data_IF_423127362078
#
_entry.id   IF_423127362078
#
_cell.length_a   1.000
_cell.length_b   1.000
_cell.length_c   1.000
_cell.angle_alpha   90.00
_cell.angle_beta   90.00
_cell.angle_gamma   90.00
#
_symmetry.space_group_name_H-M   'P 1'
#
loop_
_entity.id
_entity.type
_entity.pdbx_description
1 polymer ?
#
# COMPACT_ATOMS: atom_id res chain seq x y z
N UNK A 1 -1.15 18.40 5.25
CA UNK A 1 -0.42 18.09 4.23
C UNK A 1 -1.19 16.96 3.02
N UNK A 2 -1.91 17.55 2.54
CA UNK A 2 -2.32 16.88 1.43
C UNK A 2 -1.52 15.61 0.56
N UNK A 3 -0.17 16.41 0.15
CA UNK A 3 0.73 16.18 -0.84
C UNK A 3 1.67 15.83 -0.39
N UNK A 4 2.12 15.10 0.53
CA UNK A 4 3.27 14.38 1.71
C UNK A 4 3.35 13.61 0.49
N UNK A 5 2.61 12.32 -0.03
CA UNK A 5 2.43 11.27 -0.55
C UNK A 5 2.69 11.69 -2.19
N UNK A 6 2.51 12.78 -2.74
CA UNK A 6 3.29 13.58 -4.30
C UNK A 6 4.37 13.39 -4.14
N UNK A 7 5.28 13.32 -3.21
CA UNK A 7 6.67 13.87 -2.88
C UNK A 7 7.34 12.98 -3.19
N UNK A 8 8.48 13.20 -4.09
CA UNK A 8 9.57 11.87 -4.09
C UNK A 8 10.34 12.05 -2.46
N UNK A 9 10.98 13.07 -2.04
CA UNK A 9 11.42 12.88 -0.50
C UNK A 9 10.79 12.72 0.35
N UNK A 10 9.24 12.27 0.29
CA UNK A 10 8.58 12.13 1.40
C UNK A 10 8.78 10.63 1.07
N UNK A 11 8.72 9.54 0.28
CA UNK A 11 8.59 8.21 0.01
C UNK A 11 10.03 7.71 -0.01
N UNK A 12 11.01 8.67 -0.17
CA UNK A 12 12.57 8.46 0.11
C UNK A 12 13.22 8.42 1.16
N UNK A 13 12.70 9.28 2.00
CA UNK A 13 13.61 10.02 3.19
C UNK A 13 12.64 10.09 4.13
N UNK A 14 11.33 10.09 4.39
CA UNK A 14 10.14 10.50 5.55
C UNK A 14 9.91 9.26 6.17
N UNK A 15 9.00 8.56 4.75
CA UNK A 15 8.47 6.86 5.13
C UNK A 15 9.39 5.97 5.58
N UNK A 16 8.23 5.59 6.44
CA UNK A 16 9.59 4.40 7.19
C UNK A 16 8.02 3.58 8.02
N UNK A 17 8.29 1.96 8.04
CA UNK A 17 7.66 1.26 8.26
C UNK A 17 7.88 0.92 9.45
N UNK A 18 6.84 2.22 10.75
CA UNK A 18 6.29 2.06 11.86
C UNK A 18 6.33 0.31 12.13
N UNK A 19 6.54 0.77 13.84
CA UNK A 19 5.80 -0.90 14.62
C UNK A 19 4.03 -0.65 14.38
N UNK A 20 3.29 0.76 14.36
CA UNK A 20 2.24 0.60 14.03
C UNK A 20 1.68 0.25 13.07
N UNK A 21 2.32 0.63 11.83
CA UNK A 21 2.15 0.34 10.42
C UNK A 21 2.50 -1.46 10.79
N UNK A 22 3.02 -2.06 11.19
CA UNK A 22 3.62 -3.24 10.84
C UNK A 22 2.30 -4.27 11.85
N UNK A 23 1.71 -3.82 13.40
CA UNK A 23 0.49 -4.47 13.75
C UNK A 23 -0.89 -4.16 12.69
N UNK A 24 -0.46 -2.93 12.14
CA UNK A 24 -1.72 -2.89 11.06
C UNK A 24 -1.64 -3.62 10.14
N UNK A 25 -0.32 -3.93 9.46
CA UNK A 25 -0.14 -4.93 8.10
C UNK A 25 -0.46 -6.44 8.61
N UNK A 26 -0.16 -6.75 9.87
CA UNK A 26 -0.75 -8.06 10.84
C UNK A 26 -2.17 -8.50 10.82
N UNK A 27 -2.60 -7.27 10.48
CA UNK A 27 -4.03 -7.51 10.87
C UNK A 27 -4.59 -7.75 9.39
N UNK A 28 -4.03 -6.73 8.63
CA UNK A 28 -4.69 -7.12 7.27
C UNK A 28 -4.05 -8.29 6.33
N UNK A 29 -2.89 -9.05 7.12
CA UNK A 29 -2.84 -10.60 6.66
C UNK A 29 -3.81 -11.69 7.59
N UNK A 30 -3.82 -11.15 8.29
CA UNK A 30 -5.00 -12.11 9.44
C UNK A 30 -6.83 -11.82 8.37
N UNK A 31 -7.06 -10.86 8.03
CA UNK A 31 -8.11 -10.66 7.26
C UNK A 31 -7.92 -11.18 5.79
N UNK A 32 -7.02 -10.65 4.86
CA UNK A 32 -6.55 -11.80 3.84
C UNK A 32 -6.18 -13.12 3.46
N UNK A 33 -6.04 -13.60 4.41
CA UNK A 33 -5.19 -15.46 4.95
C UNK A 33 -4.53 -15.83 3.64
N UNK A 34 -3.67 -15.06 3.33
CA UNK A 34 -2.82 -15.34 2.44
C UNK A 34 -1.51 -14.71 2.32
N UNK A 35 -0.37 -15.54 2.15
CA UNK A 35 1.36 -14.90 1.91
C UNK A 35 1.02 -13.54 0.75
N UNK A 36 1.79 -12.56 0.98
CA UNK A 36 1.91 -11.45 0.22
C UNK A 36 3.06 -11.11 -0.54
N UNK A 37 3.51 -10.56 -1.38
CA UNK A 37 4.93 -9.88 -2.07
C UNK A 37 4.96 -8.89 -1.58
N UNK A 38 6.39 -8.55 -1.82
CA UNK A 38 6.82 -6.79 -1.20
C UNK A 38 5.88 -5.96 -2.24
N UNK A 39 5.69 -6.12 -2.93
CA UNK A 39 5.59 -5.21 -3.84
C UNK A 39 3.53 -5.11 -3.76
N UNK A 40 2.96 -6.01 -2.99
CA UNK A 40 1.40 -5.75 -2.96
C UNK A 40 1.64 -5.17 -1.49
N UNK A 41 2.18 -5.41 -0.58
CA UNK A 41 2.34 -5.11 0.73
C UNK A 41 2.77 -3.27 0.58
N UNK A 42 3.89 -3.23 -0.61
CA UNK A 42 3.91 -1.53 -0.81
C UNK A 42 2.70 -0.96 -1.25
N UNK A 43 2.09 -1.53 -2.07
CA UNK A 43 0.63 -1.22 -2.62
C UNK A 43 -0.29 -0.75 -1.55
N UNK A 44 -0.48 -1.87 -0.59
CA UNK A 44 -1.26 -1.79 0.87
C UNK A 44 -0.50 -0.60 1.29
N UNK A 45 0.13 -0.68 1.79
CA UNK A 45 1.01 0.77 2.22
C UNK A 45 1.15 1.99 1.93
N UNK A 46 1.37 2.09 0.59
CA UNK A 46 0.92 3.57 -0.24
C UNK A 46 -0.68 4.04 -0.15
N UNK A 47 -1.42 2.48 -0.09
CA UNK A 47 -2.77 2.94 -0.36
C UNK A 47 -3.35 3.66 1.47
N UNK A 48 -2.87 3.13 1.78
CA UNK A 48 -2.91 3.86 3.42
C UNK A 48 -2.57 4.89 3.76
N UNK A 49 -1.23 5.61 3.32
CA UNK A 49 -1.02 6.68 3.41
C UNK A 49 -1.76 7.81 2.61
N UNK A 50 -2.01 6.85 0.94
CA UNK A 50 -2.84 8.04 0.53
C UNK A 50 -4.52 8.51 1.09
N UNK A 51 -5.32 7.24 1.68
CA UNK A 51 -6.03 7.46 2.49
C UNK A 51 -6.19 8.47 3.70
N UNK A 52 -4.76 7.81 4.42
CA UNK A 52 -4.63 8.96 5.72
C UNK A 52 -4.07 10.42 5.31
N UNK A 53 -3.89 10.90 4.09
CA UNK A 53 -3.64 12.10 3.69
C UNK A 53 -4.62 12.65 2.39
N UNK A 54 -5.88 11.83 2.13
CA UNK A 54 -7.02 12.06 1.51
C UNK A 54 -7.90 12.89 2.33
N UNK A 55 -8.62 13.79 1.47
CA UNK A 55 -9.07 15.44 1.62
C UNK A 55 -10.66 14.43 2.20
N UNK A 56 -11.52 15.02 3.45
CA UNK A 56 -12.52 14.25 3.72
C UNK A 56 -13.96 14.43 2.99
N UNK A 57 -14.77 13.49 2.22
CA UNK A 57 -15.45 13.03 1.13
C UNK A 57 -15.83 14.32 0.76
N UNK A 58 -16.23 15.34 1.72
CA UNK A 58 -17.35 16.28 1.44
C UNK A 58 -16.65 17.74 1.27
N UNK A 59 -14.99 18.09 1.34
CA UNK A 59 -13.93 18.45 1.24
C UNK A 59 -13.52 18.79 -0.53
N UNK A 60 -13.76 19.60 -1.27
CA UNK A 60 -13.38 20.15 -2.74
C UNK A 60 -12.28 20.78 -2.69
N UNK A 61 -11.04 21.23 -3.94
CA UNK A 61 -10.12 21.75 -4.00
C UNK A 61 -10.40 23.04 -4.68
N UNK A 62 -9.94 23.99 -3.97
CA UNK A 62 -10.03 25.19 -3.99
C UNK A 62 -9.61 25.63 -5.90
N UNK A 63 -10.22 26.31 -6.59
CA UNK A 63 -9.83 26.64 -8.21
C UNK A 63 -10.11 27.87 -8.44
N UNK A 64 -10.07 28.53 -8.84
CA UNK A 64 -10.07 30.28 -9.18
C UNK A 64 -11.58 30.47 -10.18
N UNK A 65 -11.32 29.38 -11.10
CA UNK A 65 -12.02 29.15 -12.21
C UNK A 65 -13.54 28.24 -12.10
N UNK A 66 -13.77 27.56 -10.77
CA UNK A 66 -14.76 27.13 -10.49
C UNK A 66 -15.95 28.19 -9.65
N UNK A 67 -16.87 27.64 -9.30
CA UNK A 67 -18.33 27.99 -8.85
C UNK A 67 -18.87 27.59 -7.65
N UNK A 68 -18.66 27.97 -6.20
CA UNK A 68 -18.69 27.83 -4.91
C UNK A 68 -20.21 28.17 -4.28
N UNK A 69 -20.24 27.60 -3.42
CA UNK A 69 -21.88 27.71 -2.56
C UNK A 69 -21.33 28.66 -1.07
N UNK A 70 -21.99 29.00 -0.38
CA UNK A 70 -22.42 29.10 0.96
C UNK A 70 -22.07 27.94 1.86
N UNK A 71 -21.18 27.45 3.10
CA UNK A 71 -21.18 26.00 3.47
C UNK A 71 -20.44 25.04 2.84
N UNK A 72 -19.86 25.36 1.05
CA UNK A 72 -18.91 24.70 0.93
C UNK A 72 -17.50 24.63 1.74
N UNK A 73 -17.16 23.42 1.58
CA UNK A 73 -15.57 22.90 2.65
C UNK A 73 -14.92 22.87 1.71
N UNK A 74 -13.91 23.68 1.47
CA UNK A 74 -12.92 23.50 0.52
C UNK A 74 -11.25 23.52 1.02
N UNK A 75 -10.14 22.52 0.33
CA UNK A 75 -9.15 22.44 0.68
C UNK A 75 -8.02 23.86 -0.12
N UNK A 76 -7.25 24.56 0.54
CA UNK A 76 -6.66 25.89 -0.31
C UNK A 76 -5.22 25.40 -0.30
N UNK A 77 -4.56 24.84 -1.48
CA UNK A 77 -3.44 24.22 -1.94
C UNK A 77 -2.56 24.97 -1.88
N UNK A 78 -2.29 26.62 -2.11
CA UNK A 78 -1.61 27.28 -1.65
C UNK A 78 -1.26 28.03 -0.25
N UNK A 79 -2.20 27.17 1.02
CA UNK A 79 -1.64 27.65 2.37
C UNK A 79 -1.66 26.20 2.91
N UNK A 80 -0.56 25.42 2.45
CA UNK A 80 -0.23 23.67 2.65
C UNK A 80 -1.58 23.01 2.91
N UNK A 81 -2.76 23.36 2.15
CA UNK A 81 -4.31 22.14 1.98
C UNK A 81 -4.66 22.68 3.49
N UNK A 82 -4.87 23.82 3.95
CA UNK A 82 -5.61 24.12 5.28
C UNK A 82 -7.14 24.15 4.56
N UNK A 83 -8.01 23.65 5.62
CA UNK A 83 -9.23 23.43 4.91
C UNK A 83 -9.95 24.84 5.68
N UNK A 84 -10.79 25.07 4.97
CA UNK A 84 -11.77 26.26 5.44
C UNK A 84 -13.13 26.18 4.40
N UNK A 85 -14.51 26.66 5.46
CA UNK A 85 -15.40 26.42 5.19
C UNK A 85 -15.89 27.94 4.16
N UNK A 86 -17.06 27.93 3.05
CA UNK A 86 -17.14 29.64 2.36
C UNK A 86 -18.52 29.79 3.60
N UNK A 87 -18.31 31.19 3.91
CA UNK A 87 -18.99 31.66 4.65
C UNK A 87 -19.85 32.87 3.86
N UNK A 88 -19.47 33.31 2.73
CA UNK A 88 -19.88 34.36 2.35
C UNK A 88 -19.68 34.68 1.00
N UNK A 89 -20.33 34.83 -0.14
CA UNK A 89 -20.09 35.41 -1.19
C UNK A 89 -20.77 37.06 -1.94
N UNK A 90 -19.71 37.51 -2.73
CA UNK A 90 -19.93 38.55 -3.30
C UNK A 90 -19.73 39.25 -4.67
N UNK A 91 -20.32 39.66 -5.33
CA UNK A 91 -19.37 40.26 -6.55
C UNK A 91 -18.25 40.52 -6.44
N UNK A 92 -17.16 40.19 -7.45
CA UNK A 92 -16.04 40.84 -7.72
C UNK A 92 -15.88 42.28 -8.20
N UNK A 93 -15.07 42.96 -8.44
CA UNK A 93 -15.08 44.79 -8.36
C UNK A 93 -13.46 44.95 -9.12
N UNK A 94 -13.15 44.64 -10.33
CA UNK A 94 -11.73 44.69 -10.76
C UNK A 94 -12.01 44.77 -12.17
N UNK A 95 -12.43 45.96 -13.30
CA UNK A 95 -12.41 46.31 -14.46
C UNK A 95 -11.32 45.50 -15.47
N UNK A 96 -10.46 44.86 -14.98
CA UNK A 96 -9.08 44.12 -15.86
C UNK A 96 -9.94 42.42 -15.53
N UNK A 97 -10.50 42.15 -15.09
CA UNK A 97 -10.87 40.51 -14.66
C UNK A 97 -11.95 40.21 -14.98
N UNK A 98 -13.09 40.86 -16.19
CA UNK A 98 -14.00 40.86 -15.92
C UNK A 98 -15.20 40.75 -15.01
N UNK A 99 -16.05 39.81 -15.16
CA UNK A 99 -17.37 39.25 -14.40
C UNK A 99 -16.41 38.15 -13.06
N UNK A 100 -16.17 38.46 -11.98
CA UNK A 100 -16.01 37.15 -11.10
C UNK A 100 -16.33 37.64 -9.68
N UNK A 101 -16.26 35.87 -9.40
CA UNK A 101 -16.78 36.63 -7.60
C UNK A 101 -16.11 36.45 -6.71
N UNK A 102 -16.05 36.67 -5.56
CA UNK A 102 -14.99 36.67 -4.25
C UNK A 102 -15.94 35.76 -3.28
N UNK A 103 -15.08 34.95 -2.75
CA UNK A 103 -15.18 34.06 -1.58
C UNK A 103 -14.90 34.74 0.08
N UNK A 104 -15.36 34.69 0.96
CA UNK A 104 -14.92 34.75 2.51
C UNK A 104 -14.89 32.94 3.01
N UNK A 105 -14.10 32.91 3.37
CA UNK A 105 -13.27 31.21 3.87
C UNK A 105 -12.85 31.67 4.83
N UNK A 106 -13.92 31.22 5.96
CA UNK A 106 -13.24 30.66 7.49
C UNK A 106 -12.55 29.37 7.61
N UNK A 107 -11.37 29.82 8.32
CA UNK A 107 -10.25 28.28 8.80
C UNK A 107 -10.62 27.98 10.24
N UNK A 108 -10.00 26.99 10.44
CA UNK A 108 -10.28 26.23 11.70
C UNK A 108 -9.21 27.42 12.81
N UNK A 109 -8.32 27.98 12.71
CA UNK A 109 -7.80 29.08 13.29
C UNK A 109 -8.70 30.10 14.02
N UNK A 110 -10.22 30.49 13.30
CA UNK A 110 -10.87 31.47 13.15
C UNK A 110 -10.57 32.64 12.09
N UNK A 111 -9.39 32.28 11.35
CA UNK A 111 -9.33 33.72 10.72
C UNK A 111 -9.99 33.30 9.72
N UNK A 112 -10.39 34.63 9.02
CA UNK A 112 -11.08 34.96 7.48
C UNK A 112 -10.39 35.64 6.27
N UNK A 113 -10.35 35.28 5.81
CA UNK A 113 -9.65 35.56 4.16
C UNK A 113 -10.58 35.46 2.77
N UNK A 114 -10.23 35.91 2.10
CA UNK A 114 -10.97 36.24 0.79
C UNK A 114 -10.45 35.84 -0.44
N UNK A 115 -10.69 34.89 -1.48
CA UNK A 115 -10.49 34.37 -3.24
C UNK A 115 -11.12 34.23 -4.14
N UNK A 116 -10.45 35.01 -4.80
CA UNK A 116 -11.59 34.83 -6.10
C UNK A 116 -11.88 33.87 -7.09
N UNK A 117 -13.40 33.76 -7.60
CA UNK A 117 -13.92 32.48 -8.12
C UNK A 117 -14.45 32.59 -9.34
N UNK A 118 -15.01 31.62 -9.87
CA UNK A 118 -15.62 32.27 -11.29
C UNK A 118 -14.81 32.71 -12.02
N UNK A 119 -13.31 32.98 -12.43
CA UNK A 119 -12.71 33.60 -12.93
C UNK A 119 -12.73 32.86 -14.62
N UNK A 120 -12.38 33.79 -15.30
CA UNK A 120 -12.36 33.12 -16.99
C UNK A 120 -10.70 32.05 -16.82
N UNK A 121 -10.38 31.67 -17.90
CA UNK A 121 -9.51 30.52 -17.53
C UNK A 121 -8.27 31.40 -17.96
N UNK A 122 -8.58 32.53 -19.05
CA UNK A 122 -7.01 33.61 -19.45
C UNK A 122 -6.59 33.96 -17.80
N UNK A 123 -7.71 34.75 -17.07
CA UNK A 123 -7.41 35.43 -16.11
C UNK A 123 -7.04 34.66 -15.20
N UNK A 124 -7.71 33.34 -14.99
CA UNK A 124 -7.26 32.26 -13.89
C UNK A 124 -5.84 31.98 -14.12
N UNK A 125 -4.93 31.41 -15.65
CA UNK A 125 -4.12 31.13 -15.98
C UNK A 125 -2.70 32.33 -15.03
N UNK A 126 -3.25 33.45 -15.16
CA UNK A 126 -2.79 34.43 -14.54
C UNK A 126 -1.81 34.83 -12.79
N UNK A 127 -2.79 33.84 -13.12
CA UNK A 127 -2.74 33.74 -10.83
C UNK A 127 -1.94 32.18 -10.99
N UNK A 128 -0.73 32.65 -10.44
CA UNK A 128 0.00 31.33 -10.32
C UNK A 128 -0.47 30.20 -9.58
N UNK A 129 -1.14 29.43 -9.43
CA UNK A 129 -2.61 29.21 -8.15
C UNK A 129 -3.25 28.28 -9.15
N UNK A 130 -3.10 27.51 -10.24
CA UNK A 130 -3.23 26.34 -10.69
C UNK A 130 -2.05 24.89 -10.39
N UNK A 131 -2.49 24.67 -8.95
CA UNK A 131 -2.04 23.33 -8.93
C UNK A 131 -2.59 22.41 -9.66
N UNK A 132 -1.73 21.59 -9.90
CA UNK A 132 -2.42 20.42 -10.53
C UNK A 132 -3.45 18.95 -9.66
N UNK A 133 -4.17 18.79 -10.73
CA UNK A 133 -5.55 17.79 -9.36
C UNK A 133 -4.11 16.76 -8.77
N UNK A 134 -4.74 16.55 -7.54
CA UNK A 134 -4.43 15.11 -6.75
C UNK A 134 -3.96 13.81 -7.74
N UNK A 135 -3.12 13.58 -7.57
CA UNK A 135 -2.40 12.35 -8.27
C UNK A 135 -3.09 10.77 -7.83
N UNK A 136 -4.16 10.26 -8.74
CA UNK A 136 -4.34 8.81 -8.67
C UNK A 136 -3.77 8.04 -8.41
N UNK A 137 -4.33 7.10 -7.06
CA UNK A 137 -3.76 6.20 -6.10
C UNK A 137 -2.31 5.11 -7.33
N UNK A 138 -3.29 4.93 -8.43
CA UNK A 138 -2.07 3.98 -9.39
C UNK A 138 -1.12 4.67 -9.81
N UNK A 139 -1.47 6.21 -10.31
CA UNK A 139 -0.37 6.95 -10.79
C UNK A 139 0.81 7.06 -9.88
N UNK A 140 0.08 7.11 -8.86
CA UNK A 140 1.27 7.63 -7.45
C UNK A 140 2.27 6.15 -7.20
N UNK A 141 1.38 4.93 -7.04
CA UNK A 141 2.09 3.69 -7.20
C UNK A 141 3.29 3.46 -7.84
N UNK A 142 2.54 3.81 -9.36
CA UNK A 142 3.32 3.40 -10.69
C UNK A 142 4.90 4.46 -10.35
N UNK A 143 4.86 5.83 -9.95
CA UNK A 143 5.50 6.58 -10.17
C UNK A 143 6.46 6.74 -8.90
N UNK A 144 6.02 6.12 -7.48
CA UNK A 144 6.81 6.44 -6.28
C UNK A 144 6.76 4.87 -5.79
N UNK A 145 6.24 3.91 -6.32
CA UNK A 145 6.25 2.41 -5.74
C UNK A 145 7.74 1.83 -5.38
N UNK A 146 8.26 2.11 -6.51
CA UNK A 146 9.98 1.55 -6.59
C UNK A 146 10.44 2.26 -5.15
N UNK A 147 10.41 3.31 -4.49
CA UNK A 147 11.12 3.72 -3.49
C UNK A 147 10.48 3.45 -2.30
N UNK A 148 9.29 3.36 -2.17
CA UNK A 148 8.56 2.99 -0.85
C UNK A 148 9.06 1.11 -0.94
N UNK A 149 9.40 0.63 -1.62
CA UNK A 149 9.30 -0.85 -1.99
C UNK A 149 10.90 -1.56 -1.40
N UNK A 150 11.95 -0.38 -1.38
CA UNK A 150 13.49 -0.16 -1.14
C UNK A 150 13.14 -0.59 0.89
N UNK A 151 12.64 0.37 1.09
CA UNK A 151 12.15 0.85 2.45
C UNK A 151 11.24 -0.78 3.23
N UNK A 152 10.59 -0.90 2.18
CA UNK A 152 9.28 -2.25 2.79
C UNK A 152 10.07 -3.59 2.39
N UNK A 153 10.71 -3.54 1.70
CA UNK A 153 11.82 -4.68 1.71
C UNK A 153 12.41 -4.83 3.05
N UNK A 154 13.34 -3.82 3.25
CA UNK A 154 14.07 -3.46 4.67
C UNK A 154 13.60 -3.70 5.58
N UNK A 155 12.79 -3.57 5.72
CA UNK A 155 11.59 -3.45 7.02
C UNK A 155 11.63 -4.74 7.60
N UNK A 156 11.24 -5.65 6.25
CA UNK A 156 10.48 -7.11 6.57
C UNK A 156 11.48 -8.32 6.57
N UNK A 157 12.75 -7.25 6.20
CA UNK A 157 13.88 -8.44 6.45
C UNK A 157 14.45 -8.18 7.77
N UNK A 158 14.30 -6.97 8.50
CA UNK A 158 14.60 -6.63 9.38
C UNK A 158 13.78 -6.90 10.94
N UNK A 159 12.67 -6.94 10.45
CA UNK A 159 11.56 -7.81 11.58
C UNK A 159 11.52 -9.39 11.90
N UNK A 160 11.80 -9.84 12.67
CA UNK A 160 11.62 -11.01 13.08
C UNK A 160 10.16 -11.72 13.24
N UNK A 161 9.41 -11.08 12.91
CA UNK A 161 7.67 -11.20 13.00
C UNK A 161 7.15 -11.55 11.66
N UNK A 162 8.04 -11.54 10.80
CA UNK A 162 8.11 -12.11 9.26
C UNK A 162 9.16 -13.17 8.63
N UNK A 163 8.40 -13.68 7.96
CA UNK A 163 9.09 -14.90 7.53
C UNK A 163 8.57 -14.77 5.79
N UNK A 164 10.00 -15.34 5.24
CA UNK A 164 10.05 -15.07 3.54
C UNK A 164 10.09 -16.62 3.17
N UNK A 165 9.50 -16.84 1.81
CA UNK A 165 9.52 -18.25 0.72
C UNK A 165 9.78 -17.39 -0.17
N UNK A 166 11.00 -17.25 -1.02
CA UNK A 166 11.21 -16.52 -2.36
C UNK A 166 10.43 -15.48 -2.23
N UNK A 167 9.70 -14.99 -3.00
CA UNK A 167 9.15 -13.11 -3.41
C UNK A 167 7.73 -13.04 -2.20
N UNK A 168 7.22 -14.21 -1.42
CA UNK A 168 6.11 -13.82 -1.05
C UNK A 168 6.63 -13.84 1.16
N UNK A 169 5.81 -12.94 1.72
CA UNK A 169 6.20 -12.85 2.74
C UNK A 169 5.23 -13.34 3.79
N UNK A 170 4.65 -13.63 4.89
CA UNK A 170 4.11 -13.88 6.19
C UNK A 170 4.49 -13.62 7.50
N UNK A 171 3.31 -13.59 8.19
CA UNK A 171 3.43 -13.35 9.73
C UNK A 171 4.23 -14.71 10.04
N UNK A 172 4.73 -14.48 10.44
CA UNK A 172 5.48 -16.30 11.42
C UNK A 172 4.29 -16.90 12.35
N UNK A 173 3.73 -16.10 13.09
CA UNK A 173 2.54 -16.54 13.77
C UNK A 173 1.33 -17.27 12.77
N UNK A 174 1.19 -16.97 12.11
CA UNK A 174 0.48 -17.38 10.68
C UNK A 174 0.56 -18.88 9.96
N UNK A 175 1.74 -19.11 10.20
CA UNK A 175 2.70 -20.67 9.99
C UNK A 175 2.08 -21.37 10.36
N UNK A 176 1.49 -22.49 9.58
CA UNK A 176 0.40 -23.50 9.65
C UNK A 176 1.64 -24.64 10.24
N UNK A 177 1.41 -25.55 11.10
CA UNK A 177 2.76 -26.40 12.03
C UNK A 177 3.16 -27.25 10.92
N UNK A 178 4.19 -28.11 10.79
CA UNK A 178 4.70 -29.22 10.06
C UNK A 178 5.71 -30.03 10.94
N UNK A 179 5.42 -31.12 11.39
CA UNK A 179 6.11 -31.79 12.26
C UNK A 179 6.84 -32.89 11.70
N UNK A 180 8.49 -33.62 12.42
CA UNK A 180 8.65 -34.30 11.76
C UNK A 180 7.91 -35.20 11.10
N UNK A 181 6.85 -35.99 11.74
CA UNK A 181 5.97 -37.01 11.29
C UNK A 181 5.00 -36.85 9.88
N UNK A 182 4.96 -35.08 9.53
CA UNK A 182 4.54 -34.81 8.60
C UNK A 182 5.85 -34.65 7.28
N UNK A 183 7.06 -33.92 7.56
CA UNK A 183 8.14 -33.68 6.35
C UNK A 183 8.92 -35.72 6.04
N UNK A 184 8.44 -36.82 7.16
CA UNK A 184 8.75 -38.16 6.72
C UNK A 184 7.41 -38.60 5.76
N UNK A 185 6.69 -38.24 5.90
CA UNK A 185 5.74 -38.31 4.71
C UNK A 185 6.56 -37.65 3.00
N UNK A 186 6.77 -36.94 3.20
CA UNK A 186 7.14 -35.78 2.31
C UNK A 186 8.43 -36.95 1.62
N UNK A 187 9.28 -36.84 2.58
CA UNK A 187 11.14 -38.00 2.15
C UNK A 187 10.25 -39.22 1.43
N UNK A 188 9.41 -39.95 2.05
CA UNK A 188 8.73 -41.26 1.56
C UNK A 188 8.05 -41.40 0.41
N UNK A 189 7.47 -40.26 0.19
CA UNK A 189 6.43 -40.06 -1.04
C UNK A 189 7.79 -39.50 -2.04
N UNK A 190 9.27 -38.44 -2.13
CA UNK A 190 9.88 -38.05 -2.72
C UNK A 190 10.67 -39.55 -3.54
N UNK A 191 11.09 -40.34 -2.58
CA UNK A 191 11.70 -41.40 -2.06
C UNK A 191 11.40 -43.12 -3.57
N UNK A 192 9.84 -42.86 -3.12
CA UNK A 192 9.11 -43.71 -3.97
C UNK A 192 8.93 -43.04 -5.18
N UNK A 193 8.57 -41.81 -5.59
CA UNK A 193 8.04 -41.20 -6.77
C UNK A 193 9.57 -40.76 -7.58
N UNK A 194 11.16 -40.93 -6.71
CA UNK A 194 12.12 -40.63 -7.07
C UNK A 194 12.32 -39.66 -8.45
N UNK A 195 11.13 -38.98 -8.40
CA UNK A 195 11.32 -37.30 -9.03
C UNK A 195 10.85 -35.98 -7.97
N UNK A 196 11.62 -34.79 -8.42
CA UNK A 196 11.04 -33.73 -7.97
C UNK A 196 9.57 -33.34 -7.79
N UNK A 197 9.00 -33.15 -6.91
CA UNK A 197 7.27 -33.06 -6.70
C UNK A 197 6.92 -31.53 -6.04
N UNK A 198 5.69 -30.86 -6.78
CA UNK A 198 5.55 -29.82 -6.43
C UNK A 198 4.79 -30.05 -4.61
N UNK A 199 4.79 -28.72 -4.10
CA UNK A 199 4.00 -28.32 -2.86
C UNK A 199 2.93 -28.94 -2.85
N UNK A 200 2.26 -28.48 -3.91
CA UNK A 200 1.07 -29.14 -3.84
C UNK A 200 0.71 -30.20 -3.96
N UNK A 201 1.29 -31.29 -4.97
CA UNK A 201 1.23 -32.48 -4.87
C UNK A 201 1.50 -33.24 -3.37
N UNK A 202 2.39 -32.79 -2.66
CA UNK A 202 2.99 -32.93 -0.98
C UNK A 202 1.86 -32.69 -0.26
N UNK A 203 0.98 -31.72 -0.35
CA UNK A 203 0.29 -31.10 0.47
C UNK A 203 -1.25 -32.49 0.60
N UNK A 204 -1.24 -33.49 -0.57
CA UNK A 204 -2.60 -34.17 -0.81
C UNK A 204 -2.06 -35.10 -0.03
N UNK A 205 -1.26 -35.85 0.54
CA UNK A 205 -0.82 -37.13 1.44
C UNK A 205 -0.77 -36.84 2.60
N UNK A 206 -0.42 -35.37 3.01
CA UNK A 206 -0.12 -34.83 4.60
C UNK A 206 -1.58 -34.56 5.24
N UNK A 207 -2.06 -35.36 6.37
CA UNK A 207 -2.86 -35.12 6.86
C UNK A 207 -2.83 -34.13 8.18
N UNK A 208 -3.57 -32.63 7.58
CA UNK A 208 -3.80 -31.72 8.20
C UNK A 208 -4.93 -31.29 8.98
N UNK A 209 -4.75 -31.40 9.90
CA UNK A 209 -5.63 -31.00 11.36
C UNK A 209 -6.44 -29.40 11.43
N UNK A 210 -5.30 -28.42 10.55
CA UNK A 210 -5.54 -27.11 10.65
C UNK A 210 -6.48 -26.78 9.38
N UNK A 211 -7.50 -26.13 9.79
CA UNK A 211 -8.05 -24.72 9.17
C UNK A 211 -7.54 -24.01 8.61
N UNK A 212 -6.90 -24.02 7.64
CA UNK A 212 -6.10 -23.10 7.09
C UNK A 212 -5.77 -22.67 5.45
N UNK A 213 -5.85 -22.00 5.17
CA UNK A 213 -6.09 -21.91 3.77
C UNK A 213 -5.17 -22.24 2.67
N UNK A 214 -5.51 -22.61 1.69
CA UNK A 214 -4.44 -23.27 0.76
C UNK A 214 -2.99 -22.81 0.26
N UNK A 215 -2.86 -22.01 0.50
CA UNK A 215 -1.92 -20.62 0.63
C UNK A 215 -1.17 -20.43 1.97
N UNK A 216 -1.67 -20.49 2.37
CA UNK A 216 -0.77 -21.10 4.43
C UNK A 216 -0.52 -22.32 4.13
N UNK A 217 -1.33 -22.99 3.62
CA UNK A 217 -0.79 -24.52 3.96
C UNK A 217 0.93 -24.86 3.09
N UNK A 218 0.20 -24.36 1.77
CA UNK A 218 1.57 -24.26 0.64
C UNK A 218 3.01 -23.32 1.28
N UNK A 219 2.61 -22.56 1.31
CA UNK A 219 3.79 -21.30 1.90
C UNK A 219 4.52 -22.26 3.48
N UNK A 220 3.84 -22.23 4.00
CA UNK A 220 4.26 -23.09 5.26
C UNK A 220 5.10 -24.43 5.19
N UNK A 221 4.53 -24.84 3.92
CA UNK A 221 5.24 -26.04 4.00
C UNK A 221 6.73 -25.60 3.22
N UNK A 222 6.58 -24.86 2.14
CA UNK A 222 7.69 -24.74 1.31
C UNK A 222 8.77 -23.80 2.55
N UNK A 223 8.35 -23.41 3.78
CA UNK A 223 9.35 -22.82 4.67
C UNK A 223 9.97 -23.63 5.46
N UNK A 224 8.95 -24.92 5.93
CA UNK A 224 9.64 -25.86 6.57
C UNK A 224 10.63 -26.57 5.91
N UNK A 225 10.00 -27.09 4.48
CA UNK A 225 11.24 -28.17 3.93
C UNK A 225 12.08 -27.26 3.18
N UNK A 226 12.42 -25.69 2.99
CA UNK A 226 13.77 -24.82 2.54
C UNK A 226 14.56 -25.09 3.88
N UNK A 227 14.36 -25.08 5.05
CA UNK A 227 15.08 -25.19 6.62
C UNK A 227 14.99 -26.11 7.10
N UNK A 228 15.04 -27.41 6.13
CA UNK A 228 15.43 -28.60 6.37
C UNK A 228 16.23 -29.03 4.93
N UNK A 229 17.63 -29.84 5.72
CA UNK A 229 18.86 -30.26 5.15
C UNK A 229 18.43 -31.45 3.97
N UNK A 230 17.67 -32.61 4.45
CA UNK A 230 17.10 -32.96 3.58
C UNK A 230 16.18 -33.18 2.53
N UNK A 231 15.97 -32.01 2.26
CA UNK A 231 15.48 -31.55 0.85
C UNK A 231 15.58 -30.46 0.53
N UNK A 232 15.61 -30.44 -0.99
CA UNK A 232 16.24 -29.48 -1.98
C UNK A 232 15.45 -28.49 -2.67
N UNK A 233 15.12 -27.43 -2.99
CA UNK A 233 14.32 -26.73 -4.00
C UNK A 233 15.03 -26.71 -5.57
N UNK A 234 14.30 -27.18 -6.25
CA UNK A 234 14.95 -27.56 -7.96
C UNK A 234 13.75 -27.00 -8.73
N UNK A 235 12.68 -26.20 -7.89
CA UNK A 235 11.68 -25.29 -9.14
C UNK A 235 12.12 -23.91 -9.52
N UNK A 236 11.66 -23.37 -10.33
CA UNK A 236 12.08 -22.76 -11.57
C UNK A 236 10.81 -21.82 -11.39
N UNK A 237 10.88 -20.29 -11.85
CA UNK A 237 9.98 -19.46 -11.78
C UNK A 237 8.94 -18.78 -10.79
N UNK A 238 9.20 -19.20 -9.44
CA UNK A 238 9.01 -19.42 -7.90
C UNK A 238 8.04 -20.43 -7.60
N UNK A 239 8.01 -21.55 -8.66
CA UNK A 239 7.10 -22.75 -8.51
C UNK A 239 8.09 -24.01 -7.79
N UNK A 240 7.94 -24.55 -6.31
CA UNK A 240 8.40 -24.74 -5.68
C UNK A 240 8.06 -26.42 -6.27
N UNK A 241 9.81 -27.35 -6.37
CA UNK A 241 9.72 -28.72 -6.66
C UNK A 241 10.35 -29.35 -5.98
N UNK A 242 10.51 -29.89 -4.44
CA UNK A 242 10.92 -30.62 -3.17
C UNK A 242 11.58 -31.89 -3.99
N UNK A 243 12.88 -32.00 -3.64
CA UNK A 243 13.90 -33.30 -4.25
C UNK A 243 14.35 -33.95 -2.80
N UNK A 244 15.20 -34.64 -2.75
CA UNK A 244 15.90 -35.14 -1.26
C UNK A 244 17.42 -34.96 -1.97
N UNK A 245 17.86 -34.47 -0.89
CA UNK A 245 19.16 -33.87 -1.14
C UNK A 245 20.39 -34.91 -1.58
N UNK A 246 19.68 -36.39 -0.79
CA UNK A 246 20.46 -37.63 -0.65
C UNK A 246 20.37 -38.04 -2.12
N UNK A 247 19.51 -38.18 -2.74
CA UNK A 247 19.64 -38.38 -4.20
C UNK A 247 19.75 -37.30 -5.56
N UNK A 248 20.07 -36.20 -4.98
CA UNK A 248 20.39 -34.89 -6.15
C UNK A 248 21.74 -34.70 -6.42
N UNK A 249 22.52 -35.66 -6.59
CA UNK A 249 23.98 -36.01 -6.99
C UNK A 249 25.04 -35.08 -6.85
#
# INVERSE_FOLDING_TARGET
MARATENEEFWRDEFTVTPEIEQKLQNAYLEGNQPLTVSAITQLLMRWEHEKHALPQNTGIYNPVNVYQVDDSLSFPMLDSQQGQVTAIRAGNNPRYGDFSVITVRFADGSEREFATNLDRDNADQIDMVEEPPMALDALVDQFGPLAQEEVAAALEASENFVTVGHEWLPAFMLVAFHDGHLNIVDAMIDIMATPLSTEELLKEIPLEEEASAALKRFSLDYALGRNENFVNQGQNGQASWYLTRLSG
#
